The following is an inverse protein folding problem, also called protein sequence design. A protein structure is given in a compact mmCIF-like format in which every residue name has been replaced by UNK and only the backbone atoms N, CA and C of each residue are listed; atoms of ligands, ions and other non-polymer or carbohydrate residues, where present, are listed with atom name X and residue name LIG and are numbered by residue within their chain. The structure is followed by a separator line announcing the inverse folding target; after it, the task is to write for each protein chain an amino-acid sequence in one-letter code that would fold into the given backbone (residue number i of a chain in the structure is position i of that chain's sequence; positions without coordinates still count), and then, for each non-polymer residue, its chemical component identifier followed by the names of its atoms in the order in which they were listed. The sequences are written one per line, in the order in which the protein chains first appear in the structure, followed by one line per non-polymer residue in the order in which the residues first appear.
data_IF_955005079935
#
_entry.id   IF_955005079935
#
_cell.length_a   1.000
_cell.length_b   1.000
_cell.length_c   1.000
_cell.angle_alpha   90.00
_cell.angle_beta   90.00
_cell.angle_gamma   90.00
#
_symmetry.space_group_name_H-M   'P 1'
#
loop_
_entity.id
_entity.type
_entity.pdbx_description
1 polymer ?
#
# COMPACT_ATOMS: atom_id res chain seq x y z
N UNK A 1 -38.77 14.10 -32.24
CA UNK A 1 -38.24 15.72 -31.76
C UNK A 1 -39.23 15.70 -30.60
N UNK A 2 -39.06 15.38 -29.35
CA UNK A 2 -39.95 15.47 -28.61
C UNK A 2 -39.87 16.77 -27.70
N UNK A 3 -40.70 17.57 -27.87
CA UNK A 3 -40.90 19.16 -27.00
C UNK A 3 -40.99 18.66 -25.31
N UNK A 4 -40.47 18.31 -24.59
CA UNK A 4 -40.16 18.77 -23.30
C UNK A 4 -40.71 20.10 -22.85
N UNK A 5 -41.81 20.60 -22.69
CA UNK A 5 -42.45 22.01 -21.86
C UNK A 5 -42.05 21.19 -20.75
N UNK A 6 -41.36 21.85 -19.63
CA UNK A 6 -41.67 21.74 -18.86
C UNK A 6 -43.00 23.18 -18.31
N UNK A 7 -43.78 22.79 -17.90
CA UNK A 7 -44.79 23.70 -17.39
C UNK A 7 -44.56 25.41 -16.63
N UNK A 8 -44.66 26.10 -17.33
CA UNK A 8 -44.36 27.53 -16.45
C UNK A 8 -45.67 27.16 -15.28
N UNK A 9 -44.79 27.43 -14.06
CA UNK A 9 -46.36 27.66 -12.87
C UNK A 9 -47.03 28.66 -13.39
N UNK A 10 -48.47 28.66 -13.19
CA UNK A 10 -49.06 30.00 -13.26
C UNK A 10 -49.86 30.11 -12.25
N UNK A 11 -49.68 29.67 -10.99
CA UNK A 11 -50.30 30.18 -10.02
C UNK A 11 -49.14 29.83 -8.49
N UNK A 12 -49.48 30.40 -7.94
CA UNK A 12 -48.18 30.44 -6.57
C UNK A 12 -48.37 29.27 -6.02
N UNK A 13 -49.62 28.61 -5.78
CA UNK A 13 -49.20 27.21 -5.32
C UNK A 13 -48.65 26.24 -6.12
N UNK A 14 -48.29 26.29 -7.67
CA UNK A 14 -47.93 25.66 -8.69
C UNK A 14 -46.54 25.63 -8.37
N UNK A 15 -45.91 27.25 -8.31
CA UNK A 15 -44.52 27.62 -8.20
C UNK A 15 -44.01 27.03 -7.18
N UNK A 16 -44.71 27.15 -5.66
CA UNK A 16 -44.09 26.40 -4.49
C UNK A 16 -44.10 24.90 -4.58
N UNK A 17 -44.99 24.34 -5.54
CA UNK A 17 -44.56 22.57 -5.96
C UNK A 17 -43.47 22.50 -6.74
N UNK A 18 -43.55 23.66 -7.72
CA UNK A 18 -41.97 23.43 -8.78
C UNK A 18 -41.06 23.28 -7.78
N UNK A 19 -40.67 24.78 -6.74
CA UNK A 19 -39.87 24.84 -6.22
C UNK A 19 -39.08 23.85 -5.36
N UNK A 20 -40.15 22.99 -4.67
CA UNK A 20 -40.51 21.94 -3.83
C UNK A 20 -39.74 20.83 -4.94
N UNK A 21 -40.31 20.48 -5.87
CA UNK A 21 -39.88 19.64 -6.55
C UNK A 21 -38.26 19.55 -7.62
N UNK A 22 -38.11 21.14 -7.69
CA UNK A 22 -36.60 21.56 -8.01
C UNK A 22 -35.33 20.91 -6.66
N UNK A 23 -35.88 21.56 -5.40
CA UNK A 23 -34.82 21.55 -4.30
C UNK A 23 -34.98 19.47 -4.23
N UNK A 24 -36.20 18.64 -4.31
CA UNK A 24 -35.60 16.89 -4.33
C UNK A 24 -34.99 17.05 -5.27
N UNK A 25 -35.34 17.22 -7.20
CA UNK A 25 -33.97 16.90 -8.05
C UNK A 25 -32.55 17.20 -7.41
N UNK A 26 -32.46 18.61 -6.85
CA UNK A 26 -30.85 19.10 -6.69
C UNK A 26 -30.10 18.10 -5.74
N UNK A 27 -31.13 17.35 -4.30
CA UNK A 27 -30.42 17.21 -3.58
C UNK A 27 -30.06 15.06 -3.93
N UNK A 28 -31.31 14.72 -4.39
CA UNK A 28 -31.07 13.82 -5.62
C UNK A 28 -29.87 13.51 -6.06
N UNK A 29 -30.12 14.23 -6.89
CA UNK A 29 -28.28 14.92 -7.82
C UNK A 29 -27.13 14.54 -6.84
N UNK A 30 -27.74 16.01 -5.64
CA UNK A 30 -26.01 15.69 -5.06
C UNK A 30 -25.61 14.41 -4.30
N UNK A 31 -26.63 13.16 -3.70
CA UNK A 31 -26.69 11.86 -3.05
C UNK A 31 -25.68 11.36 -4.61
N UNK A 32 -26.37 11.47 -5.44
CA UNK A 32 -25.91 10.07 -6.36
C UNK A 32 -24.54 10.54 -6.63
N UNK A 33 -23.61 11.43 -7.24
CA UNK A 33 -22.42 12.20 -7.13
C UNK A 33 -21.51 11.82 -6.09
N UNK A 34 -22.29 11.76 -4.90
CA UNK A 34 -21.54 11.35 -3.23
C UNK A 34 -21.39 9.57 -3.65
N UNK A 35 -22.35 9.12 -3.47
CA UNK A 35 -22.52 7.63 -3.80
C UNK A 35 -21.62 7.18 -4.74
N UNK A 36 -21.65 7.59 -5.94
CA UNK A 36 -21.18 7.16 -7.42
C UNK A 36 -19.41 7.82 -7.00
N UNK A 37 -19.16 8.55 -6.32
CA UNK A 37 -17.74 9.45 -5.55
C UNK A 37 -16.93 8.11 -4.85
N UNK A 38 -18.64 7.85 -3.80
CA UNK A 38 -17.96 7.08 -2.77
C UNK A 38 -17.34 5.26 -3.83
N UNK A 39 -18.00 5.00 -4.47
CA UNK A 39 -18.01 3.69 -5.29
C UNK A 39 -17.12 3.96 -6.11
N UNK A 40 -16.59 4.41 -6.40
CA UNK A 40 -14.99 4.83 -7.42
C UNK A 40 -14.10 4.81 -6.08
N UNK A 41 -14.18 5.40 -5.30
CA UNK A 41 -12.87 5.50 -4.45
C UNK A 41 -13.09 3.74 -3.65
N UNK A 42 -13.90 3.28 -3.64
CA UNK A 42 -13.89 2.20 -2.69
C UNK A 42 -13.28 1.32 -3.99
N UNK A 43 -13.86 0.96 -4.83
CA UNK A 43 -13.28 0.51 -6.34
C UNK A 43 -11.78 0.63 -6.51
N UNK A 44 -11.20 2.01 -6.33
CA UNK A 44 -9.72 2.32 -6.03
C UNK A 44 -8.85 1.47 -4.64
N UNK A 45 -9.47 1.62 -3.75
CA UNK A 45 -9.34 1.82 -2.57
C UNK A 45 -9.16 -0.23 -2.27
N UNK A 46 -10.19 -0.76 -2.76
CA UNK A 46 -10.48 -2.50 -2.73
C UNK A 46 -9.21 -3.06 -4.12
N UNK A 47 -9.29 -2.36 -5.16
CA UNK A 47 -8.33 -3.00 -6.06
C UNK A 47 -6.86 -2.99 -5.45
N UNK A 48 -5.85 -4.64 -5.65
CA UNK A 48 -4.77 -4.26 -5.37
C UNK A 48 -4.41 -3.58 -5.82
N UNK A 49 -3.25 -2.99 -5.25
CA UNK A 49 -2.20 -1.80 -6.46
C UNK A 49 -1.77 -3.65 -7.31
N UNK A 50 -1.60 -3.37 -8.58
CA UNK A 50 -1.74 -4.05 -9.46
C UNK A 50 -0.41 -4.63 -9.12
N UNK A 51 -0.22 -5.89 -9.02
CA UNK A 51 0.68 -6.52 -8.82
C UNK A 51 1.75 -6.30 -10.05
N UNK A 52 2.27 -5.35 -10.64
CA UNK A 52 3.39 -4.60 -11.34
C UNK A 52 4.10 -6.72 -10.45
N UNK A 53 4.37 -7.31 -11.51
CA UNK A 53 5.23 -8.49 -10.49
C UNK A 53 6.18 -7.31 -10.30
N UNK A 54 6.72 -7.23 -9.02
CA UNK A 54 7.93 -6.37 -8.73
C UNK A 54 9.12 -7.31 -8.80
N UNK A 55 9.38 -6.76 -10.02
CA UNK A 55 11.09 -7.12 -10.92
C UNK A 55 11.99 -7.54 -9.36
N UNK A 56 11.98 -8.85 -9.47
CA UNK A 56 12.19 -8.90 -7.87
C UNK A 56 13.16 -8.61 -7.49
N UNK A 57 13.08 -7.79 -6.32
CA UNK A 57 13.93 -6.61 -5.87
C UNK A 57 14.91 -6.81 -5.46
N UNK A 58 16.14 -7.71 -6.19
CA UNK A 58 17.17 -7.98 -5.48
C UNK A 58 17.96 -7.07 -5.47
N UNK A 59 18.56 -7.02 -3.73
CA UNK A 59 19.85 -6.47 -3.18
C UNK A 59 20.55 -7.19 -3.81
N UNK A 60 21.81 -6.70 -4.64
CA UNK A 60 22.91 -7.19 -4.97
C UNK A 60 23.88 -6.83 -3.98
N UNK A 61 24.29 -5.70 -3.19
CA UNK A 61 25.01 -5.42 -2.02
C UNK A 61 26.21 -4.52 -3.15
N UNK A 62 25.47 -3.74 -3.78
CA UNK A 62 26.53 -3.04 -4.23
C UNK A 62 27.00 -1.73 -3.90
N UNK A 63 27.50 -1.02 -4.14
CA UNK A 63 28.18 0.42 -3.41
C UNK A 63 27.11 1.18 -4.39
N UNK A 64 26.61 1.29 -5.11
CA UNK A 64 25.48 2.59 -5.79
C UNK A 64 23.63 1.67 -5.65
N UNK A 65 23.34 0.88 -4.89
CA UNK A 65 22.43 0.19 -4.07
C UNK A 65 21.98 1.05 -2.95
N UNK A 66 21.07 1.46 -2.71
CA UNK A 66 20.73 1.86 -1.69
C UNK A 66 19.73 0.79 -0.25
N UNK A 67 20.60 0.60 0.08
CA UNK A 67 20.41 -0.71 1.37
C UNK A 67 18.50 -0.08 2.30
N UNK A 68 19.11 1.39 2.48
CA UNK A 68 17.72 1.64 3.43
C UNK A 68 16.25 2.19 2.21
N UNK A 69 16.51 2.28 0.87
CA UNK A 69 15.52 2.12 -0.17
C UNK A 69 15.27 0.93 -0.51
N UNK A 70 16.17 -0.29 -0.20
CA UNK A 70 15.55 -1.35 -0.44
C UNK A 70 15.08 -1.83 0.65
N UNK A 71 14.88 -1.44 1.94
CA UNK A 71 14.40 -2.00 3.50
C UNK A 71 12.79 -1.36 3.38
N UNK A 72 13.26 0.25 2.77
CA UNK A 72 12.11 0.55 3.37
C UNK A 72 10.76 0.31 1.91
N UNK A 73 11.42 -0.03 0.73
CA UNK A 73 10.24 -0.80 -0.26
C UNK A 73 9.82 -2.01 -0.01
N UNK A 74 10.67 -3.06 1.32
CA UNK A 74 10.27 -4.76 0.94
C UNK A 74 9.14 -4.78 2.13
N UNK A 75 9.34 -3.53 3.71
CA UNK A 75 8.73 -3.54 4.77
C UNK A 75 7.41 -3.37 4.52
N UNK A 76 6.33 -2.86 3.73
CA UNK A 76 4.93 -2.77 3.35
C UNK A 76 4.47 -3.63 2.84
N UNK A 77 5.42 -4.60 2.46
CA UNK A 77 4.66 -5.78 1.29
C UNK A 77 4.67 -7.48 2.49
N UNK A 78 5.39 -7.25 3.33
CA UNK A 78 5.75 -8.24 4.11
C UNK A 78 5.11 -8.41 5.57
N UNK A 79 4.93 -6.67 6.15
CA UNK A 79 4.37 -6.69 7.41
C UNK A 79 2.92 -6.68 7.70
N UNK A 80 2.40 -6.95 6.60
CA UNK A 80 0.73 -7.26 6.86
C UNK A 80 0.55 -8.67 6.79
N UNK A 81 1.56 -9.41 6.26
CA UNK A 81 1.44 -11.37 6.07
C UNK A 81 2.15 -11.80 7.20
N UNK A 82 3.33 -11.23 7.63
CA UNK A 82 3.69 -11.88 8.93
C UNK A 82 4.37 -11.03 9.98
N UNK A 83 4.35 -11.77 11.25
CA UNK A 83 4.56 -11.08 12.49
C UNK A 83 6.53 -10.57 12.54
N UNK A 84 6.52 -9.19 12.30
CA UNK A 84 7.39 -8.54 11.99
C UNK A 84 8.63 -8.94 12.73
N UNK A 85 8.70 -9.28 13.93
CA UNK A 85 9.51 -10.25 15.11
C UNK A 85 9.57 -12.00 14.75
N UNK A 86 9.04 -12.02 13.78
CA UNK A 86 9.19 -13.70 13.77
C UNK A 86 10.85 -14.32 12.80
N UNK A 87 11.14 -15.50 12.56
CA UNK A 87 12.25 -16.05 11.76
C UNK A 87 11.33 -16.10 10.93
N UNK A 88 10.39 -16.43 10.07
CA UNK A 88 9.72 -16.28 9.21
C UNK A 88 9.79 -14.96 8.18
N UNK A 89 9.47 -13.78 8.93
CA UNK A 89 9.52 -12.84 8.04
C UNK A 89 11.26 -12.46 7.90
N UNK A 90 11.88 -12.78 8.57
CA UNK A 90 13.32 -12.32 8.08
C UNK A 90 13.60 -13.34 6.84
N UNK A 91 13.15 -14.60 6.79
CA UNK A 91 13.24 -15.34 5.59
C UNK A 91 12.77 -15.05 4.55
N UNK A 92 11.16 -14.38 4.65
CA UNK A 92 10.76 -13.61 3.82
C UNK A 92 11.37 -12.74 3.18
N UNK A 93 11.96 -11.77 4.15
CA UNK A 93 13.25 -10.56 3.52
C UNK A 93 14.21 -11.23 2.85
N UNK A 94 14.52 -12.22 3.48
CA UNK A 94 16.38 -12.51 2.66
C UNK A 94 15.84 -13.35 1.01
N UNK A 95 14.79 -13.37 0.78
CA UNK A 95 13.95 -13.96 -0.11
C UNK A 95 14.59 -12.95 -1.58
N UNK A 96 14.47 -11.84 -1.05
CA UNK A 96 15.14 -10.61 -2.18
C UNK A 96 16.27 -10.24 -1.95
N UNK A 97 17.40 -11.28 -0.97
CA UNK A 97 18.86 -11.26 -1.16
C UNK A 97 18.99 -11.93 -2.57
N UNK A 98 20.33 -10.97 -3.43
CA UNK A 98 20.88 -11.73 -4.63
C UNK A 98 22.11 -12.38 -3.88
N UNK A 99 23.40 -13.27 -4.36
CA UNK A 99 24.35 -13.94 -4.05
C UNK A 99 25.05 -13.61 -2.85
N UNK A 100 25.69 -12.26 -3.12
CA UNK A 100 26.58 -11.59 -1.15
C UNK A 100 25.88 -11.10 -0.78
N UNK A 101 24.48 -10.82 -0.05
CA UNK A 101 24.01 -10.39 0.88
C UNK A 101 23.36 -11.51 1.30
N UNK A 102 23.00 -12.77 0.48
CA UNK A 102 22.21 -14.09 0.92
C UNK A 102 23.60 -14.78 1.56
N UNK A 103 24.62 -14.94 1.06
CA UNK A 103 25.73 -15.42 1.86
C UNK A 103 26.07 -14.88 3.25
N UNK A 104 25.67 -13.46 3.79
CA UNK A 104 25.64 -13.04 4.47
C UNK A 104 25.03 -13.27 5.78
N UNK A 105 23.33 -13.61 5.01
CA UNK A 105 22.18 -14.19 5.93
C UNK A 105 22.65 -15.30 5.84
N UNK A 106 23.18 -16.30 5.60
CA UNK A 106 23.81 -17.78 5.75
C UNK A 106 24.53 -17.68 6.72
N UNK A 107 25.31 -16.65 7.15
CA UNK A 107 26.12 -16.50 7.96
C UNK A 107 25.49 -16.12 9.68
N UNK A 108 24.72 -14.99 9.65
CA UNK A 108 23.64 -14.81 10.62
C UNK A 108 22.80 -15.60 11.20
N UNK A 109 22.44 -16.49 10.33
CA UNK A 109 21.57 -17.61 10.68
C UNK A 109 22.35 -18.39 11.58
N UNK A 110 23.93 -18.84 10.85
CA UNK A 110 24.43 -19.93 12.17
C UNK A 110 24.94 -19.06 12.95
N UNK A 111 24.96 -18.15 13.06
CA UNK A 111 25.33 -17.52 14.18
C UNK A 111 24.48 -16.98 15.27
N UNK A 112 23.10 -17.00 14.73
CA UNK A 112 22.20 -16.69 15.91
C UNK A 112 21.73 -18.66 16.01
N UNK A 113 21.85 -19.36 15.22
CA UNK A 113 21.64 -21.21 16.06
C UNK A 113 22.81 -21.80 16.92
N UNK A 114 23.49 -20.93 17.15
CA UNK A 114 24.72 -21.53 17.85
C UNK A 114 24.61 -21.26 19.70
N UNK A 115 24.08 -20.12 19.77
CA UNK A 115 23.43 -19.35 20.78
C UNK A 115 22.03 -19.52 21.62
N UNK A 116 21.27 -20.31 20.31
CA UNK A 116 19.49 -20.21 20.52
C UNK A 116 19.25 -19.22 20.52
N UNK A 117 19.60 -17.81 19.95
CA UNK A 117 19.14 -16.59 19.76
C UNK A 117 17.96 -16.52 18.73
N UNK A 118 16.79 -16.23 19.10
CA UNK A 118 15.52 -16.09 18.03
C UNK A 118 15.91 -15.20 16.69
N UNK A 119 16.02 -15.74 15.47
CA UNK A 119 16.19 -14.47 14.57
C UNK A 119 15.11 -13.67 14.48
N UNK A 120 15.08 -12.59 14.51
CA UNK A 120 14.01 -11.25 14.18
C UNK A 120 14.43 -10.23 13.25
N UNK A 121 13.27 -9.29 12.83
CA UNK A 121 13.77 -8.47 11.96
C UNK A 121 15.34 -7.09 12.32
N UNK A 122 14.40 -6.90 13.90
CA UNK A 122 15.45 -6.14 14.26
C UNK A 122 16.81 -6.82 14.55
N UNK A 123 17.35 -7.61 14.86
CA UNK A 123 18.43 -8.33 14.73
C UNK A 123 19.17 -8.54 13.60
N UNK A 124 18.34 -9.12 12.34
CA UNK A 124 19.36 -9.64 11.22
C UNK A 124 18.89 -7.98 10.41
N UNK A 125 18.23 -6.59 10.03
CA UNK A 125 18.32 -5.24 9.82
C UNK A 125 19.72 -5.00 10.40
N UNK A 126 20.15 -4.79 11.77
CA UNK A 126 21.37 -4.44 12.39
C UNK A 126 22.30 -5.34 11.76
N UNK A 127 22.40 -6.73 11.90
CA UNK A 127 23.38 -7.18 10.82
C UNK A 127 23.90 -6.50 9.30
N UNK A 128 23.06 -6.59 8.51
CA UNK A 128 22.73 -6.30 7.30
C UNK A 128 22.76 -4.62 7.17
N UNK A 129 22.88 -4.00 8.11
CA UNK A 129 23.04 -2.35 7.86
C UNK A 129 24.40 -2.38 8.44
N UNK A 130 25.23 -2.69 9.09
CA UNK A 130 26.38 -3.10 9.70
C UNK A 130 27.85 -3.57 8.67
N UNK A 131 27.13 -4.28 7.73
CA UNK A 131 28.39 -4.53 6.64
C UNK A 131 27.81 -3.69 5.47
N UNK A 132 27.00 -3.21 4.74
CA UNK A 132 26.53 -3.05 3.91
C UNK A 132 26.87 -1.42 3.89
N UNK A 133 26.35 -0.91 5.20
CA UNK A 133 26.37 0.71 5.10
C UNK A 133 27.53 1.24 5.74
N UNK A 134 28.16 2.16 5.27
CA UNK A 134 29.29 3.36 5.81
C UNK A 134 29.17 3.60 7.10
N UNK A 135 30.15 3.38 7.88
CA UNK A 135 30.10 3.80 9.44
C UNK A 135 29.53 5.16 8.76
N UNK A 136 28.66 5.44 10.28
CA UNK A 136 28.72 6.61 10.41
C UNK A 136 29.41 7.69 10.96
N UNK A 137 29.66 8.50 10.49
CA UNK A 137 30.82 9.44 10.88
C UNK A 137 30.06 10.63 11.84
#
# INVERSE_FOLDING_TARGET
MDKSSSPTPQTFGEMLAFVAQQQVRLQERSSEQIAAQNARFETLVSKPPAARKAESLKYHGLMNEDLELCVFTLEPYYHPLVVEESPGYVNMVAYNLASTPMNRYRQFVADCDRPGVIRTWTTFNYALRKRFLPPRQ
#
